data_IF_620510836240
#
_entry.id   IF_620510836240
#
_cell.length_a   1.000
_cell.length_b   1.000
_cell.length_c   1.000
_cell.angle_alpha   90.00
_cell.angle_beta   90.00
_cell.angle_gamma   90.00
#
_symmetry.space_group_name_H-M   'P 1'
#
loop_
_entity.id
_entity.type
_entity.pdbx_description
1 polymer ?
#
# COMPACT_ATOMS: atom_id res chain seq x y z
N UNK A 1 7.28 -7.63 8.53
CA UNK A 1 6.93 -7.20 7.96
C UNK A 1 7.37 -5.36 7.09
N UNK A 2 6.65 -5.28 5.61
CA UNK A 2 7.43 -4.31 5.31
C UNK A 2 6.84 -3.28 5.54
N UNK A 3 7.39 -1.80 5.49
CA UNK A 3 6.90 -0.42 6.45
C UNK A 3 7.07 0.59 5.07
N UNK A 4 5.76 1.04 4.58
CA UNK A 4 5.97 2.03 3.42
C UNK A 4 4.98 3.40 4.06
N UNK A 5 5.67 4.71 3.65
CA UNK A 5 5.11 6.07 4.03
C UNK A 5 4.54 6.26 2.56
N UNK A 6 3.41 6.75 2.85
CA UNK A 6 3.04 7.46 1.32
C UNK A 6 2.57 8.61 1.98
N UNK A 7 2.58 9.87 1.09
CA UNK A 7 2.28 11.25 1.25
C UNK A 7 1.17 11.78 0.77
N UNK A 8 0.93 10.93 -0.48
CA UNK A 8 -0.29 11.44 -1.02
C UNK A 8 -1.04 10.12 -1.86
N UNK A 9 -2.31 10.09 -1.60
CA UNK A 9 -3.33 9.08 -2.13
C UNK A 9 -3.59 9.27 -3.48
N UNK A 10 -3.82 8.54 -4.33
CA UNK A 10 -4.43 8.58 -5.69
C UNK A 10 -5.57 8.83 -5.51
N UNK A 11 -6.32 9.70 -6.15
CA UNK A 11 -7.90 9.94 -6.55
C UNK A 11 -8.50 10.28 -4.75
N UNK A 12 -7.51 10.59 -4.01
CA UNK A 12 -7.79 10.43 -2.55
C UNK A 12 -8.45 8.85 -2.12
N UNK A 13 -8.35 8.09 -2.80
CA UNK A 13 -8.78 6.95 -2.22
C UNK A 13 -8.03 5.81 -2.38
N UNK A 14 -6.88 6.15 -3.15
CA UNK A 14 -6.23 4.83 -3.88
C UNK A 14 -4.54 5.07 -3.36
N UNK A 15 -3.93 4.29 -2.81
CA UNK A 15 -2.22 3.65 -2.73
C UNK A 15 -2.07 3.29 -3.27
N UNK A 16 -1.06 3.55 -4.70
CA UNK A 16 -0.39 2.86 -5.59
C UNK A 16 1.21 2.37 -5.26
N UNK A 17 0.94 1.39 -5.28
CA UNK A 17 2.47 0.32 -4.71
C UNK A 17 2.69 -0.19 -6.01
N UNK A 18 4.27 0.03 -5.93
CA UNK A 18 4.99 -1.38 -7.16
C UNK A 18 5.17 -2.88 -7.04
N UNK A 19 4.50 -3.24 -8.26
CA UNK A 19 3.90 -4.94 -7.65
C UNK A 19 5.25 -5.66 -7.00
N UNK A 20 6.25 -5.29 -7.87
CA UNK A 20 7.69 -5.86 -6.68
C UNK A 20 7.50 -5.46 -5.30
N UNK A 21 7.09 -4.24 -4.98
CA UNK A 21 7.36 -4.12 -3.36
C UNK A 21 5.58 -5.01 -2.99
N UNK A 22 4.85 -5.40 -3.65
CA UNK A 22 3.87 -6.29 -3.18
C UNK A 22 4.66 -7.38 -2.75
N UNK A 23 5.03 -7.82 -3.91
CA UNK A 23 6.24 -9.26 -3.53
C UNK A 23 6.52 -9.19 -2.67
N UNK A 24 7.44 -8.21 -2.07
CA UNK A 24 8.56 -8.00 -1.23
C UNK A 24 8.07 -8.12 0.42
N UNK A 25 6.34 -7.44 -0.16
CA UNK A 25 6.08 -7.42 1.50
C UNK A 25 5.04 -8.92 1.49
N UNK A 26 4.51 -9.49 1.09
CA UNK A 26 4.01 -10.91 0.99
C UNK A 26 5.07 -11.70 1.86
N UNK A 27 6.57 -12.24 1.11
CA UNK A 27 7.85 -12.63 1.56
C UNK A 27 7.74 -12.24 3.14
N UNK A 28 7.85 -10.73 3.11
CA UNK A 28 8.07 -10.59 4.49
C UNK A 28 6.91 -10.60 5.51
N UNK A 29 5.93 -11.20 5.36
CA UNK A 29 4.63 -11.30 6.10
C UNK A 29 3.69 -10.03 6.15
N UNK A 30 3.88 -9.42 5.22
CA UNK A 30 2.39 -8.27 5.10
C UNK A 30 2.88 -6.76 4.61
N UNK A 31 1.97 -6.12 4.37
CA UNK A 31 2.55 -4.74 4.29
C UNK A 31 1.77 -3.69 4.84
N UNK A 32 2.58 -2.56 6.00
CA UNK A 32 2.22 -1.71 6.86
C UNK A 32 2.43 -0.46 6.19
N UNK A 33 1.34 0.59 5.66
CA UNK A 33 1.36 1.53 4.95
C UNK A 33 0.97 2.83 5.95
N UNK A 34 1.66 3.60 6.27
CA UNK A 34 1.43 5.19 6.88
C UNK A 34 0.91 6.25 6.16
N UNK A 35 -0.16 6.53 5.98
CA UNK A 35 -0.29 8.04 5.66
C UNK A 35 -1.15 8.78 6.58
N UNK A 36 -0.61 10.16 6.74
CA UNK A 36 -1.49 11.58 7.29
C UNK A 36 -1.86 10.97 9.28
N UNK A 37 -0.67 10.23 9.83
CA UNK A 37 -0.96 9.84 10.88
C UNK A 37 -1.74 8.45 11.15
N UNK A 38 -2.75 8.03 10.06
CA UNK A 38 -3.12 6.94 9.92
C UNK A 38 -2.44 5.68 9.47
N UNK A 39 -2.55 4.50 10.10
CA UNK A 39 -1.50 3.32 9.21
C UNK A 39 -2.86 2.17 8.68
N UNK A 40 -2.48 1.93 7.60
CA UNK A 40 -3.56 0.66 7.26
C UNK A 40 -2.70 -0.79 7.16
N UNK A 41 -2.85 -1.68 7.51
CA UNK A 41 -2.55 -3.14 7.17
C UNK A 41 -2.73 -4.33 6.40
N UNK A 42 -1.49 -4.53 5.58
CA UNK A 42 -2.44 -5.70 4.74
C UNK A 42 -1.73 -6.76 4.92
N UNK A 43 -2.45 -8.19 5.08
CA UNK A 43 -2.18 -9.34 5.11
C UNK A 43 -1.26 -10.16 3.60
N UNK A 44 -0.63 -11.13 3.59
CA UNK A 44 0.02 -11.27 2.61
C UNK A 44 -1.33 -12.19 1.84
N UNK A 45 -2.20 -12.96 2.01
CA UNK A 45 -3.45 -13.30 1.77
C UNK A 45 -4.01 -12.12 0.52
N UNK A 46 -4.37 -10.79 1.10
CA UNK A 46 -4.85 -10.10 0.89
C UNK A 46 -4.60 -9.10 -0.33
N UNK A 47 -2.82 -9.18 0.05
CA UNK A 47 -1.62 -8.54 -1.15
C UNK A 47 -1.94 -9.68 -2.08
N UNK A 48 -2.11 -11.13 -2.16
CA UNK A 48 -2.15 -12.08 -3.04
C UNK A 48 -3.13 -11.73 -4.02
N UNK A 49 -4.15 -11.63 -3.37
CA UNK A 49 -5.22 -11.38 -4.31
C UNK A 49 -5.52 -9.97 -5.04
N UNK A 50 -4.74 -8.96 -4.94
CA UNK A 50 -4.20 -7.90 -5.59
C UNK A 50 -4.15 -7.88 -7.47
N UNK A 51 -4.56 -7.57 -7.79
CA UNK A 51 -3.90 -7.31 -9.64
C UNK A 51 -3.59 -6.25 -9.89
N UNK A 52 -2.56 -6.18 -10.47
CA UNK A 52 -1.82 -5.21 -10.88
C UNK A 52 -2.35 -4.47 -12.20
N UNK A 53 -2.17 -3.34 -12.20
CA UNK A 53 -2.61 -2.35 -13.57
C UNK A 53 -2.27 -3.05 -14.63
N UNK A 54 -3.12 -3.00 -15.69
CA UNK A 54 -3.03 -3.40 -16.93
C UNK A 54 -1.30 -2.66 -18.24
N UNK A 55 -1.35 -1.59 -17.16
CA UNK A 55 -0.40 -0.64 -17.70
C UNK A 55 1.07 -0.85 -17.06
N UNK A 56 1.88 -1.35 -18.05
CA UNK A 56 3.40 -1.93 -18.01
C UNK A 56 4.08 -0.23 -17.77
N UNK A 57 4.86 0.32 -16.65
CA UNK A 57 5.32 0.86 -16.75
C UNK A 57 7.35 0.49 -16.88
N UNK A 58 7.71 1.41 -17.67
CA UNK A 58 9.26 1.19 -17.45
C UNK A 58 9.93 2.19 -16.93
N UNK A 59 10.76 1.22 -16.16
CA UNK A 59 11.73 1.88 -15.10
C UNK A 59 13.07 2.76 -16.08
N UNK A 60 12.23 4.26 -15.55
CA UNK A 60 13.96 4.87 -15.51
C UNK A 60 15.14 4.16 -15.33
N UNK A 61 15.39 3.27 -14.44
CA UNK A 61 17.03 2.66 -14.85
C UNK A 61 17.07 1.31 -15.62
N UNK A 62 16.09 0.53 -14.62
CA UNK A 62 16.06 -0.64 -15.22
C UNK A 62 14.87 -1.63 -15.06
N UNK A 63 14.62 -2.39 -16.47
CA UNK A 63 13.08 -3.30 -15.99
C UNK A 63 11.72 -2.75 -16.19
N UNK A 64 11.03 -3.20 -15.73
CA UNK A 64 9.14 -2.90 -16.21
C UNK A 64 9.09 -2.67 -14.53
N UNK A 65 7.65 -2.46 -13.99
CA UNK A 65 6.83 -2.22 -13.33
C UNK A 65 5.43 -2.19 -13.37
N UNK A 66 4.58 -2.75 -12.49
CA UNK A 66 3.06 -2.91 -13.06
C UNK A 66 2.90 -2.20 -11.42
N UNK A 67 1.65 -0.58 -11.34
CA UNK A 67 1.28 -0.31 -9.95
C UNK A 67 0.10 -0.91 -9.80
N UNK A 68 0.04 -1.36 -8.44
CA UNK A 68 -1.14 -1.87 -7.88
C UNK A 68 -2.09 -1.07 -7.16
N UNK A 69 -2.83 -0.86 -7.52
CA UNK A 69 -3.89 0.40 -6.90
C UNK A 69 -4.58 -0.23 -5.44
N UNK A 70 -4.18 0.10 -4.16
CA UNK A 70 -4.60 -0.55 -3.30
C UNK A 70 -6.02 0.97 -2.32
N UNK A 71 -7.07 0.10 -2.02
CA UNK A 71 -8.34 1.10 -1.51
C UNK A 71 -7.55 1.39 -0.12
N UNK A 72 -7.20 2.66 0.51
CA UNK A 72 -7.17 2.97 1.48
C UNK A 72 -8.20 2.64 2.62
N UNK A 73 -7.66 2.15 3.37
CA UNK A 73 -8.79 1.70 4.28
C UNK A 73 -7.73 1.80 5.94
N UNK A 74 -7.62 3.05 6.39
CA UNK A 74 -7.09 2.64 7.88
C UNK A 74 -7.74 2.00 8.59
N UNK A 75 -6.60 1.63 9.81
CA UNK A 75 -7.05 0.98 10.56
C UNK A 75 -7.95 1.96 11.28
N UNK A 76 -9.27 1.56 11.57
CA UNK A 76 -10.31 2.23 12.60
C UNK A 76 -10.21 2.30 13.86
N UNK A 77 -9.16 1.65 14.67
CA UNK A 77 -9.13 1.83 15.96
C UNK A 77 -7.75 1.98 16.16
N UNK A 78 -7.60 3.19 16.20
CA UNK A 78 -6.28 3.98 16.41
C UNK A 78 -7.29 4.13 18.42
N UNK A 79 -7.02 3.40 18.98
CA UNK A 79 -7.34 3.85 20.58
C UNK A 79 -6.86 4.85 21.32
N UNK A 80 -5.39 5.49 20.72
CA UNK A 80 -4.86 6.81 20.85
C UNK A 80 -5.37 7.66 20.23
N UNK A 81 -6.16 7.87 19.08
CA UNK A 81 -6.55 9.08 18.13
C UNK A 81 -7.77 9.94 18.48
N UNK A 82 -7.45 10.67 19.99
CA UNK A 82 -8.16 11.08 20.88
C UNK A 82 -9.41 11.76 20.25
N UNK A 83 -10.95 11.61 20.48
CA UNK A 83 -12.17 12.30 19.71
C UNK A 83 -12.05 13.64 20.13
N UNK A 84 -11.89 14.51 18.78
CA UNK A 84 -12.03 15.59 18.80
C UNK A 84 -13.19 15.68 19.09
N UNK A 85 -13.65 15.96 20.23
CA UNK A 85 -15.13 16.75 20.80
C UNK A 85 -15.24 18.20 20.25
#
# INVERSE_FOLDING_TARGET
>A
MKTTVVKKLWQGRYVSVKDYEIKSAIRQGGLRITHNNEVMELKPEELSNLKPNNNVIQSQFKGSYQLVDITWKPLTEDIKQGKLL
#
